data_IF_337836992399
#
_entry.id   IF_337836992399
#
_cell.length_a   1.000
_cell.length_b   1.000
_cell.length_c   1.000
_cell.angle_alpha   90.00
_cell.angle_beta   90.00
_cell.angle_gamma   90.00
#
_symmetry.space_group_name_H-M   'P 1'
#
loop_
_entity.id
_entity.type
_entity.pdbx_description
1 polymer ?
#
# COMPACT_ATOMS: atom_id res chain seq x y z
N UNK A 1 -2.17 22.23 -5.37
CA UNK A 1 -2.49 21.11 -6.40
C UNK A 1 -2.51 21.48 -7.91
N UNK A 2 -0.68 20.78 -8.20
CA UNK A 2 -0.82 21.31 -9.28
C UNK A 2 -1.63 20.32 -10.47
N UNK A 3 -2.04 21.27 -11.35
CA UNK A 3 -3.17 20.66 -12.60
C UNK A 3 -2.06 19.71 -13.14
N UNK A 4 -0.59 20.24 -14.05
CA UNK A 4 -0.29 19.24 -14.26
C UNK A 4 1.67 19.31 -13.89
N UNK A 5 1.95 17.87 -14.09
CA UNK A 5 3.45 17.47 -13.43
C UNK A 5 3.82 16.30 -14.03
N UNK A 6 5.07 16.35 -14.02
CA UNK A 6 5.94 15.02 -14.46
C UNK A 6 6.22 14.14 -13.63
N UNK A 7 6.20 13.48 -13.97
CA UNK A 7 6.72 11.42 -13.66
C UNK A 7 7.60 11.03 -13.99
N UNK A 8 8.60 10.35 -13.68
CA UNK A 8 9.45 9.38 -14.09
C UNK A 8 9.20 7.97 -13.09
N UNK A 9 9.06 6.72 -13.84
CA UNK A 9 8.84 5.27 -13.42
C UNK A 9 10.06 4.62 -14.51
N UNK A 10 9.56 3.61 -13.40
CA UNK A 10 10.32 2.50 -14.04
C UNK A 10 9.05 0.76 -14.07
N UNK A 11 9.43 -0.12 -14.72
CA UNK A 11 8.36 -1.27 -14.88
C UNK A 11 9.22 -2.60 -15.56
N UNK A 12 9.20 -3.44 -14.30
CA UNK A 12 9.69 -4.84 -14.75
C UNK A 12 8.55 -5.65 -15.19
N UNK A 13 8.93 -6.23 -16.21
CA UNK A 13 7.63 -7.06 -17.08
C UNK A 13 8.40 -8.06 -17.43
N UNK A 14 8.03 -9.58 -16.71
CA UNK A 14 8.43 -10.70 -17.14
C UNK A 14 7.15 -11.58 -17.01
N UNK A 15 7.44 -12.88 -17.56
CA UNK A 15 6.46 -14.18 -17.62
C UNK A 15 5.94 -14.47 -15.89
N UNK A 16 7.22 -14.25 -15.04
CA UNK A 16 6.95 -14.65 -13.65
C UNK A 16 7.88 -13.73 -12.66
N UNK A 17 7.33 -13.16 -11.92
CA UNK A 17 7.46 -11.95 -10.91
C UNK A 17 7.69 -12.90 -9.93
N UNK A 18 9.10 -12.97 -9.21
CA UNK A 18 9.63 -13.41 -7.97
C UNK A 18 9.58 -12.45 -6.79
N UNK A 19 10.37 -12.60 -5.57
CA UNK A 19 10.84 -12.23 -4.62
C UNK A 19 11.87 -11.03 -5.08
N UNK A 20 13.28 -11.64 -5.61
CA UNK A 20 13.85 -10.49 -5.90
C UNK A 20 13.62 -9.67 -7.07
N UNK A 21 12.87 -9.90 -8.12
CA UNK A 21 11.97 -8.75 -9.33
C UNK A 21 11.69 -8.02 -8.44
N UNK A 22 10.47 -8.52 -7.33
CA UNK A 22 9.49 -7.27 -6.33
C UNK A 22 10.62 -6.46 -5.74
N UNK A 23 11.75 -7.13 -5.10
CA UNK A 23 12.40 -6.37 -4.27
C UNK A 23 13.71 -5.39 -5.08
N UNK A 24 13.92 -5.85 -6.46
CA UNK A 24 14.65 -5.04 -6.89
C UNK A 24 13.92 -3.75 -7.35
N UNK A 25 12.55 -4.26 -8.39
CA UNK A 25 11.55 -2.90 -8.39
C UNK A 25 11.30 -2.09 -7.80
N UNK A 26 11.14 -2.02 -6.08
CA UNK A 26 11.37 -1.63 -5.18
C UNK A 26 12.83 -0.66 -4.41
N UNK A 27 13.42 -1.38 -4.32
CA UNK A 27 15.32 -0.46 -4.42
C UNK A 27 15.67 0.04 -5.97
N UNK A 28 15.05 0.07 -6.99
CA UNK A 28 15.33 1.17 -7.77
C UNK A 28 14.34 2.63 -7.76
N UNK A 29 13.22 2.19 -7.26
CA UNK A 29 12.32 3.55 -6.88
C UNK A 29 12.65 4.40 -5.36
N UNK A 30 13.15 3.65 -4.91
CA UNK A 30 14.05 3.89 -3.36
C UNK A 30 15.22 4.70 -3.77
N UNK A 31 16.40 4.06 -4.20
CA UNK A 31 17.33 4.74 -4.89
C UNK A 31 17.27 5.91 -5.91
N UNK A 32 16.23 5.70 -6.94
CA UNK A 32 16.21 6.70 -7.38
C UNK A 32 15.76 7.98 -6.86
N UNK A 33 14.69 7.77 -5.82
CA UNK A 33 14.17 8.77 -5.35
C UNK A 33 14.77 9.53 -4.25
N UNK A 34 16.03 8.73 -4.10
CA UNK A 34 17.44 9.73 -2.52
C UNK A 34 17.96 10.24 -3.53
N UNK A 35 18.16 9.63 -5.35
CA UNK A 35 19.24 10.08 -6.02
C UNK A 35 18.86 11.59 -6.15
N UNK A 36 17.58 12.09 -6.66
CA UNK A 36 16.98 12.96 -7.21
C UNK A 36 17.00 14.01 -6.02
N UNK A 37 16.16 13.38 -4.92
CA UNK A 37 16.27 14.59 -3.66
C UNK A 37 17.24 14.87 -3.26
N UNK A 38 18.81 14.16 -3.16
CA UNK A 38 19.79 14.07 -2.66
C UNK A 38 20.18 13.69 -0.83
N UNK A 39 19.02 13.03 -0.48
CA UNK A 39 18.92 12.74 0.85
C UNK A 39 18.28 11.86 0.73
N UNK A 40 18.19 10.72 2.29
CA UNK A 40 17.46 9.55 2.52
C UNK A 40 15.86 9.89 2.25
N UNK A 41 14.87 8.99 2.25
CA UNK A 41 13.44 9.17 1.84
C UNK A 41 12.61 8.18 3.02
N UNK A 42 11.66 8.09 3.25
CA UNK A 42 11.00 7.17 4.23
C UNK A 42 9.95 6.38 3.19
N UNK A 43 10.40 5.40 3.15
CA UNK A 43 9.62 4.26 2.38
C UNK A 43 8.65 3.49 3.44
N UNK A 44 7.50 3.61 3.67
CA UNK A 44 6.33 2.99 4.01
C UNK A 44 6.13 1.75 2.82
N UNK A 45 5.75 0.58 3.47
CA UNK A 45 5.52 -0.94 2.93
C UNK A 45 3.84 -1.05 3.21
N UNK A 46 3.13 -2.01 2.43
CA UNK A 46 2.46 -3.20 2.55
C UNK A 46 1.66 -4.11 1.99
N UNK A 47 1.41 -5.25 2.04
CA UNK A 47 1.28 -6.46 1.36
C UNK A 47 -0.27 -6.52 0.93
N UNK A 48 -0.96 -6.65 -0.26
CA UNK A 48 -2.43 -6.86 -0.13
C UNK A 48 -3.06 -7.77 -0.94
N UNK A 49 -1.45 -8.67 -0.72
CA UNK A 49 -1.83 -10.67 -1.09
C UNK A 49 -2.68 -10.53 -2.56
N UNK A 50 -2.56 -11.83 -3.24
CA UNK A 50 -2.99 -12.32 -4.17
C UNK A 50 -4.87 -11.59 -4.68
N UNK A 51 -5.61 -12.02 -5.78
CA UNK A 51 -6.57 -11.27 -5.90
C UNK A 51 -7.89 -11.80 -5.32
N UNK A 52 -7.70 -13.27 -4.84
CA UNK A 52 -8.11 -13.87 -4.08
C UNK A 52 -8.11 -13.65 -2.53
N UNK A 53 -7.24 -13.29 -1.55
CA UNK A 53 -6.74 -12.95 -0.62
C UNK A 53 -7.19 -11.65 -0.16
N UNK A 54 -7.44 -10.86 -1.14
CA UNK A 54 -7.58 -9.44 -1.26
C UNK A 54 -9.27 -9.46 -1.18
N UNK A 55 -10.61 -10.12 -2.29
CA UNK A 55 -11.60 -10.48 -2.16
C UNK A 55 -12.13 -10.86 -0.76
N UNK A 56 -11.63 -11.87 -0.20
CA UNK A 56 -11.48 -12.38 1.05
C UNK A 56 -11.63 -10.96 2.39
N UNK A 57 -10.57 -10.25 1.78
CA UNK A 57 -10.43 -9.27 2.73
C UNK A 57 -11.20 -8.18 2.64
N UNK A 58 -11.63 -7.81 1.47
CA UNK A 58 -12.96 -7.18 1.34
C UNK A 58 -14.04 -7.08 1.81
N UNK A 59 -14.17 -8.91 1.66
CA UNK A 59 -15.72 -8.81 2.46
C UNK A 59 -15.72 -8.72 3.95
N UNK A 60 -14.84 -8.84 4.65
CA UNK A 60 -14.61 -8.85 6.22
C UNK A 60 -14.51 -7.40 6.35
N UNK A 61 -13.76 -6.55 5.59
CA UNK A 61 -14.17 -5.19 5.67
C UNK A 61 -15.79 -4.74 5.36
N UNK A 62 -16.33 -5.07 4.52
CA UNK A 62 -17.58 -4.63 4.04
C UNK A 62 -18.61 -4.90 5.43
N UNK A 63 -18.45 -6.46 5.84
CA UNK A 63 -18.83 -7.21 7.16
C UNK A 63 -19.10 -5.86 8.75
N UNK A 64 -17.49 -5.80 8.22
CA UNK A 64 -16.99 -4.68 9.30
C UNK A 64 -17.42 -3.09 9.62
N UNK A 65 -17.24 -2.54 8.42
CA UNK A 65 -17.84 -1.11 8.02
C UNK A 65 -19.07 -1.11 8.24
N UNK A 66 -20.39 -2.15 7.55
CA UNK A 66 -21.80 -2.06 7.64
C UNK A 66 -22.37 -1.43 8.90
N UNK A 67 -22.18 -1.89 10.09
CA UNK A 67 -23.05 -1.63 11.29
C UNK A 67 -22.62 0.45 11.21
N UNK A 68 -21.30 0.81 10.89
CA UNK A 68 -20.65 1.91 10.78
C UNK A 68 -20.93 3.26 9.65
N UNK A 69 -21.47 2.49 8.22
CA UNK A 69 -21.32 3.44 6.77
C UNK A 69 -22.22 4.21 7.01
N UNK A 70 -23.44 4.41 8.03
CA UNK A 70 -24.38 5.53 8.00
C UNK A 70 -23.51 7.21 8.50
N UNK A 71 -22.67 6.64 9.75
CA UNK A 71 -22.30 7.54 10.37
C UNK A 71 -21.13 8.13 9.69
N UNK A 72 -20.42 7.45 8.80
CA UNK A 72 -19.57 7.88 8.07
C UNK A 72 -19.25 8.89 7.04
N UNK A 73 -18.64 9.66 6.72
CA UNK A 73 -18.16 10.85 5.59
C UNK A 73 -18.64 10.57 4.31
N UNK A 74 -19.59 11.08 3.62
CA UNK A 74 -19.78 10.82 2.33
C UNK A 74 -18.71 9.94 1.40
N UNK A 75 -17.21 10.25 1.54
CA UNK A 75 -16.69 9.54 0.28
C UNK A 75 -16.49 7.85 1.17
N UNK A 76 -16.44 7.99 2.44
CA UNK A 76 -16.49 6.48 2.53
C UNK A 76 -17.83 6.01 2.50
N UNK A 77 -18.67 6.55 2.80
CA UNK A 77 -19.84 5.53 2.08
C UNK A 77 -19.98 5.64 0.87
N UNK A 78 -19.55 6.03 -0.40
CA UNK A 78 -19.31 5.42 -1.61
C UNK A 78 -17.95 4.55 -1.72
N UNK A 79 -17.20 4.99 -1.16
CA UNK A 79 -15.95 3.72 -1.01
C UNK A 79 -16.48 2.41 -0.25
N UNK A 80 -17.57 2.30 0.14
CA UNK A 80 -18.31 1.15 1.09
C UNK A 80 -18.63 0.15 0.05
N UNK A 81 -19.53 1.09 -1.30
CA UNK A 81 -19.87 0.15 -2.37
C UNK A 81 -18.60 -0.25 -3.36
N UNK A 82 -18.14 0.71 -3.61
CA UNK A 82 -17.24 0.68 -4.90
C UNK A 82 -15.78 -0.02 -4.24
N UNK A 83 -15.20 0.22 -3.51
CA UNK A 83 -13.82 -0.35 -3.01
C UNK A 83 -13.58 0.17 -1.56
N UNK A 84 -14.17 -0.82 -0.55
CA UNK A 84 -14.12 -1.20 1.19
C UNK A 84 -12.19 -0.33 1.57
N UNK A 85 -11.79 -0.82 0.78
CA UNK A 85 -10.36 -1.10 0.97
C UNK A 85 -9.97 0.54 0.99
N UNK A 86 -10.60 1.25 0.31
CA UNK A 86 -10.26 2.57 0.77
C UNK A 86 -10.68 3.88 1.36
N UNK A 87 -11.29 3.03 2.10
CA UNK A 87 -11.80 4.09 3.52
C UNK A 87 -10.65 3.93 4.72
N UNK A 88 -9.46 2.63 4.47
CA UNK A 88 -8.55 2.56 5.19
C UNK A 88 -8.08 3.65 5.28
N UNK A 89 -7.82 4.20 4.00
CA UNK A 89 -6.93 6.07 3.38
C UNK A 89 -8.01 7.19 3.99
N UNK A 90 -9.00 6.97 4.79
CA UNK A 90 -9.72 8.20 4.79
C UNK A 90 -9.21 9.16 5.69
N UNK A 91 -9.34 10.81 5.48
CA UNK A 91 -8.36 11.79 6.48
C UNK A 91 -9.14 12.36 7.30
N UNK A 92 -10.76 11.58 7.53
CA UNK A 92 -11.77 12.21 8.34
C UNK A 92 -11.03 11.48 9.92
N UNK A 93 -10.82 12.12 10.45
CA UNK A 93 -10.44 11.99 12.09
C UNK A 93 -11.89 10.60 12.61
N UNK A 94 -12.72 11.02 12.30
CA UNK A 94 -13.99 10.01 13.26
C UNK A 94 -13.81 8.57 12.06
N UNK A 95 -13.85 8.94 11.03
CA UNK A 95 -13.77 7.50 10.10
C UNK A 95 -12.51 6.60 10.54
N UNK A 96 -11.38 7.95 10.73
CA UNK A 96 -10.19 7.06 11.13
C UNK A 96 -10.13 6.21 12.48
N UNK A 97 -10.65 7.00 13.35
CA UNK A 97 -10.92 6.28 14.83
C UNK A 97 -11.31 5.39 14.29
N UNK A 98 -12.72 4.70 13.77
CA UNK A 98 -13.16 3.35 13.17
C UNK A 98 -12.18 2.57 12.65
N UNK A 99 -11.17 3.14 11.93
CA UNK A 99 -10.40 2.20 10.74
C UNK A 99 -9.41 1.58 11.56
N UNK A 100 -9.17 1.99 13.14
CA UNK A 100 -8.28 1.48 13.80
C UNK A 100 -8.65 0.04 14.12
N UNK A 101 -9.99 -0.57 14.57
CA UNK A 101 -10.09 -1.86 15.12
C UNK A 101 -10.74 -2.71 13.38
N UNK A 102 -10.67 -2.23 12.49
CA UNK A 102 -10.50 -3.10 11.41
C UNK A 102 -10.37 -3.92 11.30
N UNK A 103 -10.48 -4.67 10.32
CA UNK A 103 -9.77 -6.12 10.35
C UNK A 103 -8.39 -6.07 9.77
N UNK A 104 -7.27 -6.66 9.68
CA UNK A 104 -5.87 -6.49 9.46
C UNK A 104 -5.90 -7.40 7.97
N UNK A 105 -5.44 -7.46 6.81
CA UNK A 105 -5.08 -8.12 5.48
C UNK A 105 -4.61 -9.08 5.57
N UNK A 106 -3.45 -9.34 7.15
CA UNK A 106 -2.28 -10.63 7.64
C UNK A 106 -3.35 -11.96 7.93
N UNK A 107 -4.56 -11.49 8.07
CA UNK A 107 -5.56 -12.44 8.69
C UNK A 107 -6.44 -13.58 7.29
N UNK A 108 -5.94 -12.49 6.38
CA UNK A 108 -6.76 -13.59 5.39
C UNK A 108 -6.22 -13.55 4.16
N UNK A 109 -5.13 -13.39 4.13
CA UNK A 109 -3.85 -13.87 3.11
C UNK A 109 -3.82 -15.49 3.01
N UNK A 110 -3.54 -16.22 2.07
CA UNK A 110 -3.54 -17.60 1.74
C UNK A 110 -2.31 -18.01 2.49
N UNK A 111 -1.98 -19.08 1.75
CA UNK A 111 -0.73 -19.73 2.32
C UNK A 111 0.32 -19.14 1.46
N UNK A 112 0.21 -19.19 0.43
CA UNK A 112 1.29 -18.63 -0.15
C UNK A 112 1.74 -17.28 -0.01
N UNK A 113 0.50 -16.33 -0.34
CA UNK A 113 0.66 -15.03 0.53
C UNK A 113 1.35 -14.72 1.51
N UNK A 114 0.63 -15.56 2.78
CA UNK A 114 1.94 -15.16 3.97
C UNK A 114 3.09 -15.60 3.75
N UNK A 115 3.45 -16.47 2.74
CA UNK A 115 5.20 -17.16 2.97
C UNK A 115 5.53 -15.59 2.39
N UNK A 116 5.07 -15.18 1.27
CA UNK A 116 5.63 -13.62 0.62
C UNK A 116 5.43 -12.52 1.55
N UNK A 117 4.50 -12.23 2.17
CA UNK A 117 4.29 -11.62 3.09
C UNK A 117 5.46 -11.59 4.46
N UNK A 118 5.91 -12.50 4.70
CA UNK A 118 6.51 -13.16 5.63
C UNK A 118 8.32 -12.46 4.98
N UNK A 119 8.53 -13.20 4.16
CA UNK A 119 9.92 -13.06 2.83
C UNK A 119 9.90 -11.78 2.69
N UNK A 120 9.22 -10.64 2.61
CA UNK A 120 9.75 -9.36 1.70
C UNK A 120 10.24 -8.42 3.11
N UNK A 121 9.76 -8.51 4.69
CA UNK A 121 10.43 -7.73 5.27
C UNK A 121 11.80 -8.58 5.82
N UNK A 122 11.94 -9.51 5.93
CA UNK A 122 13.10 -10.25 5.89
C UNK A 122 14.41 -10.05 4.96
N UNK A 123 14.45 -10.19 3.92
CA UNK A 123 14.83 -9.78 2.75
C UNK A 123 15.30 -8.52 2.93
N UNK A 124 14.28 -7.15 3.29
CA UNK A 124 14.39 -6.08 3.21
C UNK A 124 15.75 -5.70 4.77
N UNK A 125 15.61 -6.41 5.53
CA UNK A 125 16.32 -6.33 6.84
C UNK A 125 17.38 -7.03 6.73
N UNK A 126 17.41 -8.04 5.88
CA UNK A 126 19.05 -8.92 5.25
C UNK A 126 19.96 -8.13 4.63
N UNK A 127 19.36 -6.90 3.95
CA UNK A 127 20.22 -5.86 3.19
C UNK A 127 20.36 -4.62 3.14
N UNK A 128 19.15 -4.05 4.97
CA UNK A 128 19.58 -3.52 5.45
C UNK A 128 18.98 -2.03 4.92
N UNK A 129 17.69 -2.83 4.05
CA UNK A 129 16.56 -1.00 3.82
C UNK A 129 15.65 -0.99 4.66
N UNK A 130 15.48 0.38 5.39
CA UNK A 130 14.70 0.88 6.27
C UNK A 130 13.53 1.35 5.32
N UNK A 131 12.49 1.01 6.35
CA UNK A 131 11.51 1.09 5.50
C UNK A 131 9.98 0.84 7.19
N UNK A 132 9.21 1.52 6.92
CA UNK A 132 7.88 1.43 7.66
C UNK A 132 6.70 0.70 6.90
N UNK A 133 5.94 -0.15 7.89
CA UNK A 133 4.42 -1.00 7.48
C UNK A 133 3.47 0.21 8.07
N UNK A 134 3.11 0.28 6.96
CA UNK A 134 1.64 0.66 7.03
C UNK A 134 0.28 -0.19 6.26
N UNK A 135 -0.36 -0.47 7.22
CA UNK A 135 -1.62 -1.56 7.24
C UNK A 135 -2.89 -0.64 6.30
N UNK A 136 -2.42 0.01 6.73
CA UNK A 136 -3.43 1.28 6.08
C UNK A 136 -3.16 1.52 4.63
N UNK A 137 -1.73 1.43 3.99
CA UNK A 137 -1.62 1.89 2.61
C UNK A 137 -2.38 1.29 1.64
N UNK A 138 -2.94 1.50 1.18
CA UNK A 138 -3.73 1.04 -0.09
C UNK A 138 -3.62 1.83 -1.32
N UNK A 139 -2.74 1.60 -2.30
CA UNK A 139 -3.24 2.37 -3.41
C UNK A 139 -3.93 2.78 -4.13
N UNK A 140 -3.70 3.89 -4.87
CA UNK A 140 -5.61 4.31 -5.48
C UNK A 140 -5.70 3.44 -6.86
N UNK A 141 -5.50 2.77 -7.55
CA UNK A 141 -5.48 1.81 -8.24
C UNK A 141 -5.59 0.20 -7.88
N UNK A 142 -6.90 -0.12 -8.19
CA UNK A 142 -7.08 -1.83 -7.80
C UNK A 142 -6.44 -3.07 -8.57
N UNK A 143 -5.53 -2.54 -9.03
CA UNK A 143 -4.98 -4.00 -10.14
C UNK A 143 -3.45 -4.50 -9.17
N UNK A 144 -3.56 -3.32 -8.13
CA UNK A 144 -2.16 -3.93 -7.38
C UNK A 144 -2.48 -4.83 -6.66
N UNK A 145 -1.00 -5.72 -6.66
CA UNK A 145 -1.26 -7.39 -5.56
C UNK A 145 -0.10 -7.23 -5.21
N UNK A 146 0.48 -8.15 -4.28
CA UNK A 146 1.39 -8.21 -3.61
C UNK A 146 1.73 -7.48 -2.37
N UNK A 147 3.41 -6.87 -2.89
CA UNK A 147 3.80 -5.66 -2.11
C UNK A 147 3.63 -4.05 -2.73
N UNK A 148 2.85 -3.35 -2.23
CA UNK A 148 2.82 -1.79 -2.50
C UNK A 148 3.62 -1.17 -1.74
N UNK A 149 4.48 0.08 -2.30
CA UNK A 149 5.01 1.27 -1.50
C UNK A 149 4.71 2.43 -1.88
N UNK A 150 4.71 3.40 -0.64
CA UNK A 150 4.78 4.54 -0.99
C UNK A 150 6.41 5.29 -0.49
N UNK A 151 6.93 6.81 -1.21
CA UNK A 151 8.10 6.95 -0.47
C UNK A 151 7.72 8.46 0.00
N UNK A 152 8.10 8.90 0.66
CA UNK A 152 7.81 10.06 1.37
C UNK A 152 9.14 10.69 1.62
N UNK A 153 9.11 12.23 1.53
CA UNK A 153 9.96 13.37 1.74
C UNK A 153 11.04 13.08 3.25
N UNK A 154 12.10 12.63 3.79
CA UNK A 154 12.12 12.74 5.03
C UNK A 154 11.85 14.26 5.91
N UNK A 155 12.38 15.06 4.87
CA UNK A 155 12.62 16.56 5.10
C UNK A 155 11.74 17.27 5.14
N UNK A 156 10.32 16.94 3.97
CA UNK A 156 9.74 18.18 3.74
C UNK A 156 8.64 17.09 3.63
N UNK A 157 7.60 16.50 5.13
CA UNK A 157 7.03 15.55 5.06
C UNK A 157 5.43 16.44 5.08
N UNK A 158 5.18 17.80 4.38
CA UNK A 158 4.00 18.05 4.28
C UNK A 158 3.55 17.94 2.75
N UNK A 159 4.48 17.37 2.02
CA UNK A 159 4.32 17.01 0.30
C UNK A 159 3.30 15.66 0.46
N UNK A 160 3.00 14.59 0.98
CA UNK A 160 2.33 13.66 0.23
C UNK A 160 3.64 12.96 0.37
N UNK A 161 3.04 11.50 -0.54
CA UNK A 161 3.78 10.65 -1.01
C UNK A 161 4.64 11.47 -2.23
N UNK A 162 5.33 11.42 -2.31
CA UNK A 162 6.37 12.14 -3.81
C UNK A 162 6.24 10.80 -4.61
N UNK A 163 6.86 9.26 -4.27
CA UNK A 163 6.39 8.58 -5.42
C UNK A 163 5.49 6.90 -4.52
N UNK A 164 5.80 6.19 -5.69
CA UNK A 164 5.47 4.56 -5.02
C UNK A 164 4.34 3.80 -6.48
N UNK A 165 4.56 2.82 -6.20
CA UNK A 165 4.17 1.47 -6.60
C UNK A 165 3.93 0.33 -5.91
N UNK A 166 4.10 -0.88 -6.76
CA UNK A 166 3.38 -1.82 -6.08
C UNK A 166 3.89 -2.94 -7.47
N UNK A 167 3.31 -4.51 -6.52
CA UNK A 167 3.27 -5.81 -7.99
C UNK A 167 1.70 -5.36 -8.07
N UNK A 168 1.33 -5.91 -9.88
CA UNK A 168 0.67 -5.97 -10.45
C UNK A 168 0.21 -7.10 -11.39
N UNK A 169 -0.53 -7.34 -11.61
CA UNK A 169 -1.05 -8.78 -12.50
C UNK A 169 -1.13 -8.72 -13.87
#
# INVERSE_FOLDING_TARGET
RLRQFYQFGAEFIDTKIDLASTLDAFLFALTAAEKALGHKVIAKINFLGSLESRENYKAALKAFFAPHVDSMCDDCKRRFEVNPLRILDCKVQEDQEICKDAPKIKDYLSEEDQKEYQNIPKALDDIGVSYEVDDSLVRGLDYYTGLVFELYDSINTTLGAIGGGGKYA
#
